data_IF_185160081215
#
_entry.id   IF_185160081215
#
_cell.length_a   1.000
_cell.length_b   1.000
_cell.length_c   1.000
_cell.angle_alpha   90.00
_cell.angle_beta   90.00
_cell.angle_gamma   90.00
#
_symmetry.space_group_name_H-M   'P 1'
#
loop_
_entity.id
_entity.type
_entity.pdbx_description
1 polymer ?
#
# COMPACT_ATOMS: atom_id res chain seq x y z
N UNK A 1 12.94 -6.93 -14.22
CA UNK A 1 11.99 -6.99 -15.09
C UNK A 1 10.71 -6.17 -15.66
N UNK A 2 9.98 -5.82 -14.30
CA UNK A 2 8.69 -5.00 -14.31
C UNK A 2 8.64 -3.78 -15.32
N UNK A 3 10.32 -3.03 -14.95
CA UNK A 3 10.29 -1.81 -16.25
C UNK A 3 10.75 -1.97 -17.41
N UNK A 4 11.35 -2.90 -18.26
CA UNK A 4 11.91 -3.42 -19.01
C UNK A 4 10.06 -4.02 -19.79
N UNK A 5 9.07 -4.91 -19.59
CA UNK A 5 8.18 -5.06 -19.89
C UNK A 5 6.53 -4.40 -19.44
N UNK A 6 6.59 -3.54 -18.23
CA UNK A 6 5.32 -2.65 -18.20
C UNK A 6 5.86 -1.23 -17.88
N UNK A 7 7.10 -0.67 -18.17
CA UNK A 7 7.51 0.79 -18.20
C UNK A 7 7.42 1.05 -16.40
N UNK A 8 7.29 0.33 -15.64
CA UNK A 8 7.10 0.92 -13.90
C UNK A 8 8.35 1.04 -13.69
N UNK A 9 8.70 1.64 -12.90
CA UNK A 9 10.03 1.60 -11.83
C UNK A 9 9.62 0.74 -10.27
N UNK A 10 10.57 0.10 -10.06
CA UNK A 10 9.87 -0.83 -8.67
C UNK A 10 10.92 -0.06 -7.93
N UNK A 11 10.80 0.32 -6.26
CA UNK A 11 11.50 0.76 -5.13
C UNK A 11 12.00 -0.55 -4.74
N UNK A 12 13.11 -0.55 -4.17
CA UNK A 12 14.60 -1.26 -3.92
C UNK A 12 14.25 -0.77 -2.30
N UNK A 13 13.29 0.36 -1.68
CA UNK A 13 13.51 0.69 -0.55
C UNK A 13 12.03 0.71 0.01
N UNK A 14 11.88 0.95 0.92
CA UNK A 14 10.53 1.63 1.60
C UNK A 14 10.38 3.31 1.31
N UNK A 15 9.14 3.58 0.63
CA UNK A 15 9.19 5.03 0.05
C UNK A 15 8.68 6.00 1.51
N UNK A 16 8.86 7.03 1.08
CA UNK A 16 8.80 8.16 1.80
C UNK A 16 7.09 8.07 2.28
N UNK A 17 7.35 8.84 3.46
CA UNK A 17 6.30 9.26 4.19
C UNK A 17 5.28 10.18 3.12
N UNK A 18 3.92 10.26 3.73
CA UNK A 18 3.39 11.60 3.22
C UNK A 18 3.04 11.94 1.39
N UNK A 19 3.51 10.93 0.54
CA UNK A 19 4.10 11.56 -0.83
C UNK A 19 2.84 11.07 -1.42
N UNK A 20 2.11 9.76 -1.31
CA UNK A 20 1.01 9.28 -1.98
C UNK A 20 -0.31 9.39 -2.12
N UNK A 21 -1.09 9.58 -3.20
CA UNK A 21 -2.42 9.78 -2.89
C UNK A 21 -3.64 8.65 -2.85
N UNK A 22 -2.75 7.74 -3.03
CA UNK A 22 -3.37 6.28 -2.61
C UNK A 22 -2.27 5.16 -2.36
N UNK A 23 -2.81 4.06 -1.45
CA UNK A 23 -1.78 3.10 -1.51
C UNK A 23 -2.71 1.91 -1.03
N UNK A 24 -2.40 0.83 -2.53
CA UNK A 24 -2.98 -0.34 -2.76
C UNK A 24 -2.31 -1.51 -2.46
N UNK A 25 -2.81 -2.38 -1.73
CA UNK A 25 -2.64 -3.50 -0.74
C UNK A 25 -2.52 -4.41 -1.68
N UNK A 26 -2.09 -4.86 -2.41
CA UNK A 26 -1.94 -6.10 -4.03
C UNK A 26 -2.10 -7.54 -3.29
N UNK A 27 -1.26 -7.86 -2.62
CA UNK A 27 -0.80 -8.74 -1.83
C UNK A 27 -0.56 -9.31 -0.29
N UNK A 28 -0.69 -10.28 0.16
CA UNK A 28 -1.01 -10.37 1.55
C UNK A 28 0.09 -11.16 2.32
N UNK A 29 1.26 -10.14 2.05
CA UNK A 29 2.65 -10.87 2.48
C UNK A 29 3.00 -10.26 3.67
N UNK A 30 3.44 -11.40 5.00
CA UNK A 30 3.80 -10.86 6.25
C UNK A 30 4.22 -9.74 6.44
N UNK A 31 5.53 -9.19 5.32
CA UNK A 31 5.78 -7.90 5.43
C UNK A 31 4.78 -6.84 5.89
N UNK A 32 3.83 -6.85 5.14
CA UNK A 32 2.67 -6.07 5.10
C UNK A 32 1.55 -5.99 6.30
N UNK A 33 1.48 -7.50 6.72
CA UNK A 33 1.02 -7.60 7.57
C UNK A 33 1.45 -7.28 9.22
N UNK A 34 2.92 -6.93 9.26
CA UNK A 34 4.01 -6.57 9.89
C UNK A 34 3.97 -5.28 9.99
N UNK A 35 3.80 -4.13 9.22
CA UNK A 35 3.15 -3.12 8.66
C UNK A 35 2.18 -2.85 9.48
N UNK A 36 1.29 -3.22 9.36
CA UNK A 36 -0.21 -2.70 9.49
C UNK A 36 -1.13 -1.45 8.97
N UNK A 37 -2.16 -1.61 9.09
CA UNK A 37 -2.71 0.02 8.28
C UNK A 37 -2.25 1.17 8.78
N UNK A 38 -1.93 1.35 9.49
CA UNK A 38 -1.14 2.57 10.10
C UNK A 38 0.47 3.22 9.31
N UNK A 39 0.88 1.74 9.05
CA UNK A 39 2.08 1.62 8.41
C UNK A 39 2.11 2.13 6.81
N UNK A 40 0.90 1.87 6.49
CA UNK A 40 0.41 1.88 5.35
C UNK A 40 -0.10 2.72 5.04
N UNK A 41 -0.75 3.55 6.15
CA UNK A 41 -1.61 4.77 5.74
C UNK A 41 -0.54 5.76 5.91
N UNK A 42 0.52 5.73 6.59
CA UNK A 42 1.88 6.84 6.55
C UNK A 42 2.28 6.96 5.40
N UNK A 43 2.08 6.30 4.41
CA UNK A 43 2.91 6.64 3.02
C UNK A 43 1.66 7.66 2.73
N UNK A 44 0.79 7.39 2.70
CA UNK A 44 -0.09 8.57 2.46
C UNK A 44 -0.43 10.15 2.80
N UNK A 45 -0.40 10.78 1.70
CA UNK A 45 -0.70 12.18 2.28
C UNK A 45 -1.89 12.57 3.08
N UNK A 46 -2.22 13.41 4.19
CA UNK A 46 -3.31 13.13 4.96
C UNK A 46 -5.06 12.92 4.28
N UNK A 47 -4.93 13.06 2.89
CA UNK A 47 -6.53 12.61 2.37
C UNK A 47 -6.45 11.47 1.95
N UNK A 48 -5.59 10.25 1.74
CA UNK A 48 -4.84 8.97 0.71
C UNK A 48 -5.96 8.03 1.04
N UNK A 49 -6.05 7.17 0.04
CA UNK A 49 -7.02 6.27 0.18
C UNK A 49 -6.21 5.04 0.22
N UNK A 50 -6.75 4.45 1.11
CA UNK A 50 -6.56 2.93 1.57
C UNK A 50 -7.05 1.64 1.29
N UNK A 51 -6.44 0.96 -0.04
CA UNK A 51 -7.53 -0.12 -0.41
C UNK A 51 -6.39 -1.02 -0.33
N UNK A 52 -7.17 -2.17 0.52
CA UNK A 52 -7.18 -3.43 0.70
C UNK A 52 -7.69 -4.57 -0.37
N UNK A 53 -7.19 -4.53 -1.47
CA UNK A 53 -7.92 -5.85 -2.61
C UNK A 53 -7.78 -7.38 -2.02
N UNK A 54 -6.68 -7.65 -0.82
CA UNK A 54 -6.01 -8.45 -0.48
C UNK A 54 -6.93 -9.06 1.14
N UNK A 55 -8.04 -8.33 1.69
CA UNK A 55 -8.49 -8.29 3.07
C UNK A 55 -7.68 -8.74 4.37
N UNK A 56 -6.35 -7.89 4.09
CA UNK A 56 -5.61 -8.54 5.27
C UNK A 56 -5.45 -7.72 6.47
N UNK A 57 -6.42 -6.15 5.99
CA UNK A 57 -6.36 -5.67 7.40
C UNK A 57 -7.90 -5.74 8.21
N UNK A 58 -8.47 -5.14 9.36
CA UNK A 58 -9.54 -5.09 9.61
C UNK A 58 -10.44 -4.04 8.74
N UNK A 59 -11.28 -3.98 8.37
CA UNK A 59 -12.59 -3.66 7.92
C UNK A 59 -12.78 -1.87 7.91
N UNK A 60 -12.63 -1.72 9.16
CA UNK A 60 -12.50 -0.25 9.50
C UNK A 60 -11.21 0.29 9.46
N UNK A 61 -10.53 -0.34 9.50
CA UNK A 61 -9.71 0.30 9.13
C UNK A 61 -8.56 0.64 7.24
N UNK A 62 -9.27 0.65 6.48
CA UNK A 62 -9.23 0.90 4.78
C UNK A 62 -10.40 1.24 4.70
N UNK A 63 -10.02 2.00 3.50
CA UNK A 63 -11.24 2.69 3.30
C UNK A 63 -12.16 2.29 1.83
N UNK A 64 -11.27 0.75 0.93
CA UNK A 64 -11.86 0.04 0.18
C UNK A 64 -11.80 -1.78 0.13
N UNK A 65 -12.25 -2.36 0.23
CA UNK A 65 -11.52 -3.89 0.08
C UNK A 65 -12.95 -4.54 -1.40
N UNK A 66 -11.82 -5.76 -1.31
CA UNK A 66 -12.76 -6.60 -2.19
C UNK A 66 -12.92 -8.35 -1.44
#
# INVERSE_FOLDING_TARGET
>A
MAKREYGVDVMTSAPAAGQYDAVVLAVAHDQYRSLGPEGARRYGRGNALLYDIKSLYPRDAVDARL
#
